data_IF_426225347500
#
_entry.id   IF_426225347500
#
_cell.length_a   1.000
_cell.length_b   1.000
_cell.length_c   1.000
_cell.angle_alpha   90.00
_cell.angle_beta   90.00
_cell.angle_gamma   90.00
#
_symmetry.space_group_name_H-M   'P 1'
#
loop_
_entity.id
_entity.type
_entity.pdbx_description
1 polymer ?
#
# COMPACT_ATOMS: atom_id res chain seq x y z
N UNK A 1 51.03 -0.59 34.08
CA UNK A 1 50.37 0.29 33.37
C UNK A 1 49.56 0.07 32.22
N UNK A 2 50.38 -0.63 30.88
CA UNK A 2 50.27 -0.22 29.77
C UNK A 2 49.12 -1.48 29.15
N UNK A 3 49.07 -2.51 30.38
CA UNK A 3 48.62 -3.73 29.75
C UNK A 3 46.73 -3.61 30.08
N UNK A 4 46.27 -2.55 30.78
CA UNK A 4 45.30 -1.94 31.63
C UNK A 4 44.37 -1.76 29.95
N UNK A 5 45.09 -0.77 29.44
CA UNK A 5 44.47 0.26 28.18
C UNK A 5 43.69 -0.65 27.25
N UNK A 6 44.75 -1.93 26.78
CA UNK A 6 44.33 -2.42 25.69
C UNK A 6 42.83 -3.26 26.03
N UNK A 7 42.71 -3.67 27.48
CA UNK A 7 41.34 -4.34 27.21
C UNK A 7 40.11 -3.88 27.77
N UNK A 8 40.35 -2.37 28.07
CA UNK A 8 39.14 -1.68 27.88
C UNK A 8 38.63 -1.21 26.28
N UNK A 9 39.97 -1.41 25.53
CA UNK A 9 39.38 -0.88 24.28
C UNK A 9 38.56 -2.39 23.49
N UNK A 10 39.26 -3.70 23.95
CA UNK A 10 38.24 -4.27 23.46
C UNK A 10 36.89 -4.89 23.86
N UNK A 11 36.48 -4.65 25.38
CA UNK A 11 35.42 -4.52 25.62
C UNK A 11 34.34 -3.45 25.25
N UNK A 12 35.07 -2.09 25.02
CA UNK A 12 33.76 -1.16 24.28
C UNK A 12 33.56 -1.71 23.05
N UNK A 13 34.83 -2.00 22.12
CA UNK A 13 34.20 -2.53 20.56
C UNK A 13 32.85 -3.48 20.80
N UNK A 14 33.09 -4.62 22.09
CA UNK A 14 32.16 -5.56 21.87
C UNK A 14 30.78 -5.18 22.24
N UNK A 15 30.44 -4.01 22.89
CA UNK A 15 29.05 -3.40 23.60
C UNK A 15 28.44 -2.35 22.23
N UNK A 16 29.32 -2.22 21.23
CA UNK A 16 28.63 -0.96 20.38
C UNK A 16 28.05 -2.30 18.90
N UNK A 17 27.98 -3.40 19.24
CA UNK A 17 27.52 -4.31 18.42
C UNK A 17 26.31 -4.80 18.38
N UNK A 18 25.40 -4.13 19.27
CA UNK A 18 23.90 -5.14 20.32
C UNK A 18 23.52 -4.29 19.90
N UNK A 19 23.07 -2.69 19.06
CA UNK A 19 21.85 -2.01 18.63
C UNK A 19 21.45 -3.11 17.81
N UNK A 20 20.88 -4.44 18.11
CA UNK A 20 19.59 -4.55 17.51
C UNK A 20 18.63 -3.89 16.84
N UNK A 21 18.39 -3.66 15.27
CA UNK A 21 17.11 -2.67 15.22
C UNK A 21 15.90 -3.33 15.15
N UNK A 22 15.45 -2.92 16.21
CA UNK A 22 13.97 -3.29 16.15
C UNK A 22 13.33 -3.06 15.38
N UNK A 23 13.17 -4.13 14.29
CA UNK A 23 12.42 -4.47 13.20
C UNK A 23 10.76 -3.88 13.79
N UNK A 24 10.58 -2.90 12.84
CA UNK A 24 9.56 -1.61 12.78
C UNK A 24 8.49 -2.58 12.15
N UNK A 25 6.90 -2.95 12.23
CA UNK A 25 6.19 -3.77 11.33
C UNK A 25 5.62 -2.73 10.69
N UNK A 26 5.69 -3.13 9.04
CA UNK A 26 5.36 -3.36 7.89
C UNK A 26 4.25 -1.82 7.96
N UNK A 27 3.86 -0.99 7.38
CA UNK A 27 2.77 -0.32 6.90
C UNK A 27 2.49 -0.86 5.73
N UNK A 28 0.88 -0.79 5.78
CA UNK A 28 -0.15 -1.39 3.82
C UNK A 28 -0.35 0.32 3.70
N UNK A 29 0.13 0.57 2.51
CA UNK A 29 -0.97 1.48 1.92
C UNK A 29 -2.06 1.58 1.05
N UNK A 30 -2.49 -0.23 1.13
CA UNK A 30 -4.00 -0.28 1.02
C UNK A 30 -5.02 -0.89 1.76
N UNK A 31 -4.95 -1.05 3.03
CA UNK A 31 -5.67 -1.01 4.07
C UNK A 31 -6.88 -0.36 4.45
N UNK A 32 -6.97 0.41 3.83
CA UNK A 32 -7.38 1.83 4.03
C UNK A 32 -8.21 2.20 3.14
N UNK A 33 -8.36 1.61 1.99
CA UNK A 33 -8.32 1.41 1.06
C UNK A 33 -9.68 1.21 0.52
N UNK A 34 -10.95 1.62 0.32
CA UNK A 34 -12.61 0.81 0.56
C UNK A 34 -13.03 1.19 -0.93
N UNK A 35 -13.12 -0.18 -1.71
CA UNK A 35 -13.98 -0.46 -2.47
C UNK A 35 -15.06 -1.12 -2.74
N UNK A 36 -16.35 -0.79 -2.95
CA UNK A 36 -17.29 -1.12 -2.37
C UNK A 36 -18.48 -1.05 -3.78
N UNK A 37 -19.19 -1.91 -4.28
CA UNK A 37 -20.13 -1.68 -5.18
C UNK A 37 -21.74 -2.76 -4.69
N UNK A 38 -22.53 -1.74 -4.75
CA UNK A 38 -24.14 -2.07 -4.17
C UNK A 38 -24.91 -2.23 -5.31
N UNK A 39 -25.12 -3.63 -6.07
CA UNK A 39 -26.24 -3.46 -7.01
C UNK A 39 -27.62 -2.89 -6.64
N UNK A 40 -27.57 -3.13 -5.83
CA UNK A 40 -29.27 -2.70 -5.81
C UNK A 40 -29.57 -0.76 -5.84
N UNK A 41 -28.32 0.19 -5.50
CA UNK A 41 -28.51 1.30 -5.67
C UNK A 41 -27.86 1.58 -6.75
N UNK A 42 -27.31 0.69 -7.28
CA UNK A 42 -26.06 1.18 -8.73
C UNK A 42 -24.97 1.94 -8.11
N UNK A 43 -24.56 1.66 -7.11
CA UNK A 43 -23.84 2.71 -6.59
C UNK A 43 -22.21 2.46 -6.17
N UNK A 44 -21.13 3.37 -6.29
CA UNK A 44 -19.76 2.66 -6.21
C UNK A 44 -19.09 3.04 -5.28
N UNK A 45 -18.48 2.83 -4.39
CA UNK A 45 -17.78 3.65 -2.81
C UNK A 45 -15.97 3.55 -3.95
N UNK A 46 -15.01 4.35 -4.44
CA UNK A 46 -14.42 4.42 -4.69
C UNK A 46 -13.15 5.09 -3.84
N UNK A 47 -12.34 4.24 -3.32
CA UNK A 47 -11.51 5.06 -2.01
C UNK A 47 -12.52 6.27 -1.53
N UNK A 48 -12.05 7.20 -1.50
CA UNK A 48 -12.54 8.55 -0.72
C UNK A 48 -13.86 8.87 -1.52
N UNK A 49 -14.34 8.41 -2.38
CA UNK A 49 -15.40 9.16 -3.46
C UNK A 49 -16.52 8.03 -3.32
N UNK A 50 -18.22 8.47 -3.18
CA UNK A 50 -18.99 8.19 -3.82
C UNK A 50 -19.11 8.11 -5.30
N UNK A 51 -19.28 7.31 -6.60
CA UNK A 51 -19.67 7.57 -7.37
C UNK A 51 -21.24 8.01 -7.48
N UNK A 52 -22.08 8.66 -8.54
CA UNK A 52 -23.33 8.69 -9.33
C UNK A 52 -23.90 7.36 -9.44
N UNK A 53 -25.08 7.01 -9.66
CA UNK A 53 -25.76 6.14 -9.78
C UNK A 53 -25.75 5.78 -11.29
N UNK A 54 -25.54 4.67 -12.28
CA UNK A 54 -24.95 4.27 -13.68
C UNK A 54 -23.49 4.63 -13.90
N UNK A 55 -22.93 4.72 -12.56
CA UNK A 55 -21.02 4.75 -12.82
C UNK A 55 -20.98 2.98 -13.35
N UNK A 56 -19.92 2.94 -14.53
CA UNK A 56 -19.92 1.38 -14.93
C UNK A 56 -18.72 0.85 -14.08
N UNK A 57 -17.67 1.71 -13.10
CA UNK A 57 -16.51 1.20 -12.33
C UNK A 57 -15.58 2.49 -12.25
N UNK A 58 -15.14 1.66 -10.91
CA UNK A 58 -13.70 2.56 -10.11
C UNK A 58 -12.65 2.45 -10.56
N UNK A 59 -11.93 3.35 -10.60
CA UNK A 59 -10.34 3.74 -10.70
C UNK A 59 -9.43 3.67 -9.68
N UNK A 60 -8.72 3.07 -8.95
CA UNK A 60 -7.85 3.75 -7.59
C UNK A 60 -6.37 3.86 -7.42
N UNK A 61 -5.78 5.04 -7.40
CA UNK A 61 -4.11 5.06 -8.05
C UNK A 61 -3.61 5.72 -6.72
N UNK A 62 -2.67 4.95 -6.52
CA UNK A 62 -1.75 5.90 -5.36
C UNK A 62 -0.17 4.82 -5.66
N UNK A 63 0.52 6.47 -5.71
CA UNK A 63 2.06 7.14 -6.38
C UNK A 63 2.82 7.65 -5.62
N UNK A 64 4.09 7.46 -5.20
CA UNK A 64 4.95 8.47 -4.67
C UNK A 64 4.48 10.08 -5.29
N UNK A 65 4.79 11.05 -4.65
CA UNK A 65 4.79 12.17 -5.40
C UNK A 65 6.32 12.64 -5.39
N UNK A 66 6.57 12.77 -7.01
CA UNK A 66 7.69 12.97 -7.33
C UNK A 66 8.35 14.30 -6.87
N UNK A 67 7.09 15.34 -6.50
CA UNK A 67 7.85 16.90 -5.87
C UNK A 67 8.09 16.64 -4.15
N UNK A 68 7.45 15.59 -3.62
CA UNK A 68 7.16 15.26 -2.17
C UNK A 68 7.56 13.86 -1.61
N UNK A 69 8.95 13.36 -1.31
CA UNK A 69 9.33 12.21 -1.02
C UNK A 69 8.47 11.54 -0.13
N UNK A 70 7.76 12.12 0.88
CA UNK A 70 6.81 11.82 2.26
C UNK A 70 5.44 12.15 1.94
N UNK A 71 5.43 11.77 0.79
CA UNK A 71 3.53 12.01 0.15
C UNK A 71 3.29 11.25 -0.95
N UNK A 72 1.89 10.70 -0.95
CA UNK A 72 1.29 9.88 -2.16
C UNK A 72 0.79 11.13 -2.78
N UNK A 73 0.40 10.70 -4.26
CA UNK A 73 -0.77 11.58 -5.12
C UNK A 73 -1.77 9.73 -4.95
N UNK A 74 -2.75 10.52 -4.49
CA UNK A 74 -3.66 9.57 -4.41
C UNK A 74 -4.47 10.31 -5.66
N UNK A 75 -5.44 9.09 -6.42
CA UNK A 75 -6.76 9.63 -7.71
C UNK A 75 -7.32 8.58 -7.57
N UNK A 76 -8.81 8.96 -7.63
CA UNK A 76 -10.08 8.01 -7.39
C UNK A 76 -10.53 8.44 -8.85
N UNK A 77 -11.50 7.77 -9.79
CA UNK A 77 -11.76 8.14 -10.30
C UNK A 77 -13.39 7.07 -10.76
N UNK A 78 -14.41 7.49 -11.07
CA UNK A 78 -15.47 7.14 -11.21
C UNK A 78 -15.38 7.10 -12.58
N UNK A 79 -15.96 5.81 -13.97
CA UNK A 79 -16.05 6.04 -14.86
C UNK A 79 -17.19 5.27 -15.60
N UNK A 80 -17.96 5.52 -17.07
CA UNK A 80 -18.50 5.49 -17.78
C UNK A 80 -18.38 4.10 -18.28
N UNK A 81 -19.20 2.79 -19.29
CA UNK A 81 -19.28 2.39 -19.57
C UNK A 81 -18.00 2.40 -20.89
N UNK A 82 -17.98 3.70 -21.50
CA UNK A 82 -17.16 4.02 -22.30
C UNK A 82 -15.88 4.59 -22.70
N UNK A 83 -15.44 4.68 -20.98
CA UNK A 83 -14.40 4.50 -19.61
C UNK A 83 -13.79 6.20 -20.09
N UNK A 84 -15.58 6.69 -20.08
CA UNK A 84 -15.14 8.28 -19.98
C UNK A 84 -14.79 8.58 -17.95
N UNK A 85 -14.27 9.55 -17.72
CA UNK A 85 -14.36 9.83 -16.35
C UNK A 85 -15.42 10.77 -16.26
N UNK A 86 -16.35 9.68 -14.73
CA UNK A 86 -17.09 10.82 -14.61
C UNK A 86 -17.23 11.91 -13.79
N UNK A 87 -16.32 11.29 -12.36
CA UNK A 87 -16.02 11.91 -11.09
C UNK A 87 -14.61 11.75 -10.91
N UNK A 88 -13.99 12.62 -10.43
CA UNK A 88 -12.62 12.42 -10.03
C UNK A 88 -12.43 12.97 -8.69
N UNK A 89 -11.30 12.53 -7.97
CA UNK A 89 -10.65 13.28 -7.30
C UNK A 89 -9.31 13.05 -7.16
N UNK A 90 -8.58 13.79 -6.89
CA UNK A 90 -6.95 13.93 -6.37
C UNK A 90 -6.71 14.17 -5.29
N UNK A 91 -5.78 14.01 -4.27
CA UNK A 91 -5.28 14.12 -3.13
C UNK A 91 -4.18 13.91 -2.61
N UNK A 92 -3.23 14.43 -1.59
CA UNK A 92 -2.02 14.11 -0.77
C UNK A 92 -2.78 13.00 0.23
N UNK A 93 -1.75 11.89 0.46
CA UNK A 93 -1.82 11.25 1.42
C UNK A 93 -0.17 10.83 1.65
N UNK A 94 -0.01 11.31 3.46
CA UNK A 94 1.22 11.18 4.22
C UNK A 94 1.78 9.75 4.11
N UNK A 95 3.15 9.89 3.79
CA UNK A 95 3.86 8.27 3.51
C UNK A 95 4.46 8.23 5.33
N UNK A 96 3.74 6.95 5.94
CA UNK A 96 4.68 7.25 7.53
C UNK A 96 6.01 6.11 7.48
N UNK A 97 6.35 5.15 6.06
CA UNK A 97 7.48 4.51 6.42
C UNK A 97 7.50 4.79 4.88
N UNK A 98 9.04 5.49 4.67
CA UNK A 98 9.36 5.48 3.32
C UNK A 98 9.78 4.16 2.30
N UNK A 99 8.57 4.22 1.41
CA UNK A 99 9.07 2.91 0.37
C UNK A 99 8.29 3.42 -0.82
N UNK A 100 8.69 2.91 -2.22
CA UNK A 100 8.13 3.01 -3.59
C UNK A 100 6.53 2.30 -3.67
N UNK A 101 5.23 2.68 -3.39
CA UNK A 101 4.38 2.57 -4.06
C UNK A 101 3.60 2.90 -5.05
N UNK A 102 3.03 2.01 -6.01
CA UNK A 102 2.67 1.61 -6.40
C UNK A 102 1.63 0.83 -6.93
N UNK A 103 -0.05 1.27 -6.40
CA UNK A 103 -0.93 1.16 -6.59
C UNK A 103 -1.63 1.38 -7.58
N UNK A 104 -2.50 0.62 -8.35
CA UNK A 104 -2.88 0.49 -9.13
C UNK A 104 -4.38 -0.44 -9.09
N UNK A 105 -5.61 -0.37 -8.73
CA UNK A 105 -6.79 -0.86 -8.55
C UNK A 105 -7.67 -0.39 -10.00
N UNK A 106 -8.36 -1.21 -10.33
CA UNK A 106 -9.40 -1.31 -11.47
C UNK A 106 -10.71 -2.21 -10.97
N UNK A 107 -11.63 -1.94 -11.12
CA UNK A 107 -13.20 -2.47 -10.70
C UNK A 107 -13.91 -2.17 -11.28
N UNK A 108 -15.28 -3.25 -11.53
CA UNK A 108 -16.74 -2.96 -12.76
C UNK A 108 -17.34 -3.59 -13.08
N UNK A 109 -18.38 -3.09 -13.10
CA UNK A 109 -19.69 -4.23 -13.02
C UNK A 109 -19.33 -5.69 -13.91
N UNK A 110 -19.44 -6.59 -13.01
CA UNK A 110 -18.83 -7.64 -13.58
C UNK A 110 -17.94 -8.16 -14.29
N UNK A 111 -16.53 -7.86 -13.67
CA UNK A 111 -14.79 -7.46 -13.79
C UNK A 111 -14.86 -9.27 -13.05
N UNK A 112 -13.71 -9.52 -13.90
CA UNK A 112 -12.98 -11.43 -13.43
C UNK A 112 -11.49 -10.40 -13.04
N UNK A 113 -11.63 -11.07 -11.61
CA UNK A 113 -10.33 -10.97 -10.06
C UNK A 113 -9.31 -11.36 -11.04
N UNK A 114 -8.26 -10.87 -11.38
CA UNK A 114 -7.06 -10.64 -11.43
C UNK A 114 -5.84 -9.51 -11.03
N UNK A 115 -5.13 -10.18 -9.73
CA UNK A 115 -4.24 -9.12 -9.11
C UNK A 115 -2.69 -9.51 -9.37
N UNK A 116 -1.93 -8.73 -8.83
CA UNK A 116 -0.78 -9.44 -8.56
C UNK A 116 -0.20 -8.08 -7.50
N UNK A 117 0.70 -8.31 -6.37
CA UNK A 117 0.59 -7.88 -5.62
C UNK A 117 2.19 -8.34 -4.93
N UNK A 118 2.91 -7.06 -4.40
CA UNK A 118 4.04 -7.43 -4.03
C UNK A 118 4.37 -6.38 -2.40
N UNK A 119 5.45 -7.00 -2.07
CA UNK A 119 6.00 -6.24 -0.70
C UNK A 119 7.55 -6.31 -0.39
N UNK A 120 8.04 -5.78 0.44
CA UNK A 120 9.53 -5.77 0.66
C UNK A 120 9.73 -4.54 1.57
N UNK A 121 11.14 -4.24 2.11
CA UNK A 121 11.23 -3.35 3.18
C UNK A 121 11.78 -1.90 2.25
N UNK A 122 11.32 -1.53 0.75
CA UNK A 122 11.61 -0.49 -0.32
C UNK A 122 10.64 -0.24 -0.62
N UNK A 123 10.00 -1.22 -1.21
CA UNK A 123 8.35 -1.23 -1.63
C UNK A 123 6.88 -1.46 -1.54
N UNK A 124 5.72 -1.26 -1.83
CA UNK A 124 4.76 -2.11 -2.03
C UNK A 124 3.85 -1.69 -3.45
N UNK A 125 3.82 -2.61 -4.14
CA UNK A 125 2.88 -2.82 -5.34
C UNK A 125 1.43 -3.46 -5.84
N UNK A 126 0.32 -3.05 -5.85
CA UNK A 126 -0.52 -3.75 -6.59
C UNK A 126 -1.05 -3.37 -7.83
N UNK A 127 -1.39 -4.30 -8.35
CA UNK A 127 -2.02 -4.10 -10.06
C UNK A 127 -2.90 -5.16 -9.92
N UNK A 128 -4.51 -4.76 -9.85
CA UNK A 128 -5.26 -5.38 -9.88
C UNK A 128 -6.86 -4.75 -10.88
N UNK A 129 -7.28 -5.64 -11.46
CA UNK A 129 -8.50 -5.57 -12.02
C UNK A 129 -9.27 -6.95 -10.96
N UNK A 130 -10.57 -6.14 -10.46
CA UNK A 130 -11.20 -7.51 -9.11
C UNK A 130 -12.77 -6.46 -9.48
N UNK A 131 -13.29 -7.88 -9.11
CA UNK A 131 -14.95 -7.78 -8.52
C UNK A 131 -14.62 -6.82 -6.52
N UNK A 132 -15.68 -5.86 -6.77
CA UNK A 132 -15.72 -5.20 -5.46
C UNK A 132 -15.59 -6.30 -4.58
N UNK A 133 -16.16 -6.93 -4.69
CA UNK A 133 -16.27 -8.17 -3.32
C UNK A 133 -15.33 -8.65 -3.04
N UNK A 134 -14.06 -9.25 -4.10
CA UNK A 134 -12.86 -9.70 -3.60
C UNK A 134 -11.94 -8.71 -3.42
N UNK A 135 -12.07 -7.45 -3.08
CA UNK A 135 -10.95 -6.60 -2.89
C UNK A 135 -10.71 -6.80 -1.36
N UNK A 136 -11.62 -7.31 -0.39
CA UNK A 136 -10.41 -7.95 1.18
C UNK A 136 -9.48 -9.11 0.45
N UNK A 137 -9.52 -10.14 -0.36
CA UNK A 137 -8.59 -10.92 -0.77
C UNK A 137 -7.45 -10.16 -0.96
N UNK A 138 -7.41 -9.14 -1.61
CA UNK A 138 -6.08 -8.44 -2.11
C UNK A 138 -5.58 -7.67 -1.13
N UNK A 139 -6.13 -7.01 0.06
CA UNK A 139 -5.80 -6.87 1.14
C UNK A 139 -5.37 -7.53 2.16
N UNK A 140 -5.73 -9.13 1.91
CA UNK A 140 -5.24 -10.00 3.07
C UNK A 140 -3.98 -10.53 2.11
N UNK A 141 -4.07 -10.44 0.74
CA UNK A 141 -2.53 -10.95 -0.01
C UNK A 141 -1.72 -9.63 0.46
N UNK A 142 -1.68 -8.81 0.30
CA UNK A 142 -0.83 -8.03 0.84
C UNK A 142 -0.25 -7.80 2.35
N UNK A 143 -1.59 -8.33 3.25
CA UNK A 143 -0.60 -8.52 4.60
C UNK A 143 0.15 -9.54 4.74
N UNK A 144 -0.37 -10.97 3.99
CA UNK A 144 0.42 -11.97 4.03
C UNK A 144 2.11 -11.40 2.99
N UNK A 145 1.88 -11.12 2.40
CA UNK A 145 3.16 -10.70 1.86
C UNK A 145 4.14 -9.83 3.09
N UNK A 146 3.48 -8.66 3.25
CA UNK A 146 3.97 -8.16 4.53
C UNK A 146 4.57 -8.80 5.98
N UNK A 147 3.74 -9.88 6.66
CA UNK A 147 3.92 -10.99 7.74
C UNK A 147 5.26 -11.66 6.93
N UNK A 148 5.67 -12.12 5.75
CA UNK A 148 6.41 -13.00 5.15
C UNK A 148 7.98 -12.22 5.42
N UNK A 149 7.72 -10.93 4.77
CA UNK A 149 9.22 -10.07 4.70
C UNK A 149 9.43 -9.46 6.47
N UNK A 150 8.02 -9.14 7.32
CA UNK A 150 8.67 -8.96 8.49
C UNK A 150 9.53 -9.94 9.18
N UNK A 151 8.86 -11.12 9.16
CA UNK A 151 9.14 -12.43 9.32
C UNK A 151 10.86 -13.30 9.04
N UNK A 152 11.13 -12.40 7.78
CA UNK A 152 12.60 -12.89 7.32
C UNK A 152 13.23 -11.90 7.52
N UNK A 153 12.87 -10.95 8.14
CA UNK A 153 13.99 -9.78 8.44
C UNK A 153 14.33 -9.17 10.10
N UNK A 154 13.35 -10.30 10.61
CA UNK A 154 13.70 -10.73 12.11
C UNK A 154 14.70 -10.48 12.93
N UNK A 155 15.76 -10.71 12.46
CA UNK A 155 17.15 -11.56 12.79
C UNK A 155 17.89 -10.06 12.98
#
# INVERSE_FOLDING_TARGET
MKNFIKIFWITLLTVCYQLEAKNVPGVSYIDNVVLNYNNVTDIWICDRIICPSGTFGCKILKRNNPNRPIELICTDVCYDSDRNTVVTSSYPQAILSPKTINILVNSYVDAESVWTAGYSLSMQSVNATIAAGDWPEVQKTVRDNMRDVDESNAY
#
